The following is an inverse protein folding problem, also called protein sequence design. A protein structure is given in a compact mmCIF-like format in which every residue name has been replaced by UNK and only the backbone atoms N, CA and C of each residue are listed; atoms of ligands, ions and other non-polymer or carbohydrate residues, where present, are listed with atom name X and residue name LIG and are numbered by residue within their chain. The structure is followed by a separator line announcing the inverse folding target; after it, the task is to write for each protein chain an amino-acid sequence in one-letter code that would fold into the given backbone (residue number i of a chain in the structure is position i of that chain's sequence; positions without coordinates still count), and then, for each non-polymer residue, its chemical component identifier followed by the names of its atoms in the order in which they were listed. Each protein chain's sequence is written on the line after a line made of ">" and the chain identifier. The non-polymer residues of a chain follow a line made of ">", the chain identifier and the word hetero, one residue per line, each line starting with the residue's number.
data_IF_442034456320
#
_entry.id   IF_442034456320
#
_cell.length_a   1.000
_cell.length_b   1.000
_cell.length_c   1.000
_cell.angle_alpha   90.00
_cell.angle_beta   90.00
_cell.angle_gamma   90.00
#
_symmetry.space_group_name_H-M   'P 1'
#
loop_
_entity.id
_entity.type
_entity.pdbx_description
1 polymer ?
#
# COMPACT_ATOMS: atom_id res chain seq x y z
N UNK A 1 37.50 -8.12 -13.53
CA UNK A 1 36.98 -6.84 -13.39
C UNK A 1 35.26 -6.83 -13.39
N UNK A 2 34.69 -8.15 -13.55
CA UNK A 2 33.27 -8.14 -13.52
C UNK A 2 32.61 -8.37 -11.93
N UNK A 3 33.42 -9.14 -10.83
CA UNK A 3 32.67 -9.69 -9.61
C UNK A 3 33.17 -8.69 -8.75
N UNK A 4 33.71 -7.01 -8.46
CA UNK A 4 33.78 -6.50 -7.44
C UNK A 4 33.18 -5.33 -7.73
N UNK A 5 32.29 -5.30 -8.62
CA UNK A 5 30.91 -4.13 -8.41
C UNK A 5 29.69 -5.41 -7.58
N UNK A 6 29.90 -7.03 -7.88
CA UNK A 6 29.26 -7.53 -6.92
C UNK A 6 29.10 -7.42 -5.33
N UNK A 7 30.28 -7.18 -4.64
CA UNK A 7 30.75 -7.42 -3.59
C UNK A 7 29.79 -5.73 -2.47
N UNK A 8 29.56 -4.72 -3.61
CA UNK A 8 29.25 -3.56 -3.00
C UNK A 8 27.65 -3.34 -3.38
N UNK A 9 27.15 -4.99 -3.65
CA UNK A 9 25.82 -4.73 -3.24
C UNK A 9 25.48 -5.01 -1.31
N UNK A 10 24.29 -4.52 -1.50
CA UNK A 10 23.95 -4.78 -0.28
C UNK A 10 24.19 -6.37 0.49
N UNK A 11 23.78 -6.85 1.64
CA UNK A 11 23.86 -8.41 2.20
C UNK A 11 22.28 -8.40 1.76
N UNK A 12 21.81 -9.78 1.69
CA UNK A 12 20.79 -10.47 1.21
C UNK A 12 20.04 -10.78 2.87
N UNK A 13 19.47 -10.43 2.80
CA UNK A 13 18.23 -10.43 4.32
C UNK A 13 17.72 -12.05 4.64
N UNK A 14 17.72 -12.55 5.79
CA UNK A 14 16.66 -13.77 5.85
C UNK A 14 16.02 -13.66 7.46
N UNK A 15 15.08 -14.35 7.12
CA UNK A 15 14.22 -13.99 8.66
C UNK A 15 14.38 -15.90 9.26
N UNK A 16 14.40 -15.94 10.98
CA UNK A 16 13.65 -16.77 11.04
C UNK A 16 12.48 -17.43 11.51
N UNK A 17 12.01 -18.08 11.80
CA UNK A 17 11.04 -18.62 12.32
C UNK A 17 10.15 -18.16 13.02
N UNK A 18 10.69 -16.47 14.17
CA UNK A 18 9.79 -16.00 15.16
C UNK A 18 10.00 -14.66 14.40
N UNK A 19 10.96 -14.35 13.01
CA UNK A 19 10.69 -13.40 12.03
C UNK A 19 11.41 -12.43 12.41
N UNK A 20 12.46 -12.65 13.12
CA UNK A 20 13.82 -11.85 13.54
C UNK A 20 14.78 -11.92 12.31
N UNK A 21 15.43 -10.74 11.95
CA UNK A 21 15.63 -10.44 10.29
C UNK A 21 17.34 -10.53 10.38
N UNK A 22 18.20 -10.58 10.23
CA UNK A 22 19.59 -11.07 9.58
C UNK A 22 20.42 -10.66 8.73
N UNK A 23 21.15 -9.92 8.17
CA UNK A 23 21.94 -9.89 6.70
C UNK A 23 22.69 -11.20 6.99
N UNK A 24 23.01 -11.98 5.92
CA UNK A 24 24.22 -12.83 5.64
C UNK A 24 25.35 -12.46 5.71
N UNK A 25 26.10 -13.51 6.17
CA UNK A 25 27.25 -13.05 6.20
C UNK A 25 27.71 -12.65 4.70
N UNK A 26 27.82 -12.72 3.73
CA UNK A 26 28.41 -13.20 2.62
C UNK A 26 27.61 -13.08 0.73
N UNK A 27 25.97 -13.66 1.28
CA UNK A 27 25.83 -13.44 0.14
C UNK A 27 24.97 -12.02 0.01
N UNK A 28 25.02 -11.76 -1.31
CA UNK A 28 24.63 -10.40 -1.62
C UNK A 28 23.19 -10.22 -2.42
N UNK A 29 22.52 -9.13 -1.85
CA UNK A 29 20.84 -8.72 -2.07
C UNK A 29 20.55 -9.22 -4.18
N UNK A 30 19.78 -9.87 -3.95
CA UNK A 30 19.01 -10.02 -5.52
C UNK A 30 17.79 -9.78 -5.37
N UNK A 31 17.14 -9.59 -6.60
CA UNK A 31 15.63 -9.38 -7.00
C UNK A 31 14.83 -10.61 -8.26
N UNK A 32 13.62 -10.65 -7.97
CA UNK A 32 13.20 -11.12 -9.31
C UNK A 32 12.70 -10.22 -10.21
N UNK A 33 13.36 -10.33 -11.30
CA UNK A 33 12.80 -9.72 -12.97
C UNK A 33 11.79 -10.78 -13.70
N UNK A 34 10.33 -10.88 -13.28
CA UNK A 34 9.65 -11.97 -13.55
C UNK A 34 9.62 -12.98 -12.61
N UNK A 35 9.99 -14.17 -12.93
CA UNK A 35 10.26 -15.25 -12.65
C UNK A 35 11.74 -16.12 -11.97
N UNK A 36 12.52 -14.90 -12.69
CA UNK A 36 13.93 -15.17 -12.68
C UNK A 36 14.80 -14.62 -11.91
N UNK A 37 15.81 -14.63 -10.99
CA UNK A 37 16.47 -14.27 -10.24
C UNK A 37 17.53 -13.11 -11.31
N UNK A 38 17.37 -12.07 -10.73
CA UNK A 38 18.58 -10.49 -11.57
C UNK A 38 19.18 -9.91 -10.66
N UNK A 39 20.25 -9.43 -10.95
CA UNK A 39 20.99 -8.56 -10.75
C UNK A 39 20.60 -7.07 -10.45
N UNK A 40 20.56 -6.43 -9.13
CA UNK A 40 20.84 -5.17 -8.85
C UNK A 40 21.89 -4.67 -9.11
N UNK A 41 21.42 -3.19 -10.38
CA UNK A 41 22.57 -1.81 -9.98
C UNK A 41 22.40 -1.06 -8.88
N UNK A 42 23.53 -0.42 -8.08
CA UNK A 42 23.25 0.55 -7.62
C UNK A 42 22.23 1.41 -7.96
N UNK A 43 22.21 2.43 -8.92
CA UNK A 43 20.35 2.97 -9.18
C UNK A 43 19.51 2.02 -9.00
N UNK A 44 19.46 1.20 -9.06
CA UNK A 44 18.44 0.63 -8.50
C UNK A 44 17.48 0.52 -7.10
N UNK A 45 18.62 1.17 -6.25
CA UNK A 45 18.77 0.56 -5.18
C UNK A 45 18.13 2.34 -4.61
N UNK A 46 17.71 1.97 -3.48
CA UNK A 46 17.22 3.23 -2.76
C UNK A 46 17.20 2.44 -1.31
N UNK A 47 17.76 3.89 -0.37
CA UNK A 47 16.93 3.92 1.24
C UNK A 47 15.63 3.63 1.28
N UNK A 48 15.73 2.68 2.32
CA UNK A 48 14.57 1.99 2.76
C UNK A 48 13.82 3.39 3.52
N UNK A 49 12.80 3.95 3.52
CA UNK A 49 11.96 4.96 3.65
C UNK A 49 11.87 4.63 5.62
N UNK A 50 11.88 5.42 6.43
CA UNK A 50 11.65 5.15 8.02
C UNK A 50 10.53 4.12 8.31
N UNK A 51 9.27 4.87 7.69
CA UNK A 51 8.10 4.07 8.40
C UNK A 51 7.72 2.96 7.37
N UNK A 52 8.58 2.50 6.24
CA UNK A 52 8.26 1.36 5.62
C UNK A 52 7.93 -0.30 6.50
N UNK A 53 7.76 -1.00 6.22
CA UNK A 53 7.81 -2.04 6.66
C UNK A 53 8.00 -2.98 5.99
N UNK A 54 9.26 -4.49 6.95
CA UNK A 54 9.54 -5.69 6.75
C UNK A 54 8.58 -6.39 6.95
N UNK A 55 8.75 -7.35 5.97
CA UNK A 55 7.81 -9.09 6.04
C UNK A 55 8.80 -10.30 5.98
N UNK A 56 8.64 -10.84 6.54
CA UNK A 56 9.56 -12.08 6.08
C UNK A 56 8.10 -13.23 5.50
N UNK A 57 8.57 -13.85 4.78
CA UNK A 57 7.43 -14.58 3.58
C UNK A 57 7.91 -16.43 4.38
N UNK A 58 6.96 -16.72 5.29
CA UNK A 58 7.13 -18.25 6.02
C UNK A 58 7.26 -19.27 4.53
N UNK A 59 7.62 -20.26 5.08
CA UNK A 59 8.02 -21.52 3.94
C UNK A 59 8.66 -21.00 2.74
N UNK A 60 9.25 -20.07 2.03
CA UNK A 60 9.68 -19.79 1.39
C UNK A 60 11.04 -18.98 1.51
N UNK A 61 12.22 -19.67 1.23
CA UNK A 61 13.63 -19.49 1.02
C UNK A 61 13.99 -18.23 0.71
N UNK A 62 15.03 -17.47 0.83
CA UNK A 62 15.37 -16.24 0.26
C UNK A 62 16.56 -17.18 -1.14
N UNK A 63 16.98 -16.29 -1.95
CA UNK A 63 17.93 -16.66 -3.23
C UNK A 63 18.55 -15.23 -3.19
N UNK A 64 20.28 -15.72 -2.62
CA UNK A 64 21.13 -14.99 -2.66
C UNK A 64 21.70 -14.58 -3.45
N UNK A 65 22.83 -13.45 -3.92
CA UNK A 65 23.87 -13.83 -5.04
C UNK A 65 25.16 -14.17 -4.81
N UNK A 66 25.85 -15.02 -5.34
CA UNK A 66 27.39 -15.38 -4.53
C UNK A 66 28.73 -14.39 -5.02
N UNK A 67 28.86 -13.37 -4.48
CA UNK A 67 29.97 -12.10 -5.31
C UNK A 67 30.92 -12.27 -5.89
N UNK A 68 31.64 -14.06 -5.20
CA UNK A 68 33.02 -14.36 -6.06
C UNK A 68 32.73 -14.86 -7.49
N UNK A 69 31.14 -15.96 -7.48
CA UNK A 69 31.21 -16.52 -9.04
C UNK A 69 30.31 -16.13 -9.61
N UNK A 70 29.19 -14.71 -9.17
CA UNK A 70 28.04 -14.33 -9.47
C UNK A 70 26.97 -15.29 -9.91
N UNK A 71 26.77 -16.19 -9.62
CA UNK A 71 25.85 -17.56 -9.27
C UNK A 71 24.49 -17.18 -8.09
N UNK A 72 23.34 -17.35 -8.71
CA UNK A 72 22.48 -17.40 -7.42
C UNK A 72 22.25 -18.79 -6.75
N UNK A 73 22.04 -18.27 -5.48
CA UNK A 73 21.79 -19.65 -4.25
C UNK A 73 20.34 -19.39 -3.35
N UNK A 74 19.41 -20.61 -3.49
CA UNK A 74 18.65 -20.80 -2.67
C UNK A 74 19.15 -21.19 -1.57
N UNK A 75 18.59 -20.16 -0.49
CA UNK A 75 19.05 -20.82 0.91
C UNK A 75 17.94 -21.01 2.02
N UNK A 76 18.12 -22.78 2.65
CA UNK A 76 17.19 -23.23 3.05
C UNK A 76 17.76 -22.95 4.75
N UNK A 77 19.15 -23.15 4.88
CA UNK A 77 19.70 -22.75 6.39
C UNK A 77 20.60 -22.26 6.22
N UNK A 78 21.33 -21.47 7.52
CA UNK A 78 22.48 -21.38 7.62
C UNK A 78 22.77 -21.95 9.10
N UNK A 79 24.31 -21.82 8.89
CA UNK A 79 24.98 -21.99 10.33
C UNK A 79 26.04 -21.11 10.54
N UNK A 80 25.39 -20.49 11.87
CA UNK A 80 26.70 -19.38 12.42
C UNK A 80 26.83 -19.84 13.53
N UNK A 81 27.92 -19.77 14.34
CA UNK A 81 28.55 -20.20 15.25
C UNK A 81 28.16 -21.46 15.74
N UNK A 82 28.26 -22.44 15.40
CA UNK A 82 27.33 -23.88 15.74
C UNK A 82 25.73 -23.83 15.88
N UNK A 83 25.23 -22.54 15.43
CA UNK A 83 23.77 -22.77 15.18
C UNK A 83 23.20 -22.91 14.07
N UNK A 84 22.63 -23.91 13.49
CA UNK A 84 21.99 -24.02 12.45
C UNK A 84 20.06 -23.30 12.21
N UNK A 85 20.08 -22.49 11.35
CA UNK A 85 18.87 -21.77 11.25
C UNK A 85 18.22 -21.89 10.43
N UNK A 86 16.45 -21.70 10.10
CA UNK A 86 16.29 -22.04 8.91
C UNK A 86 16.02 -20.73 8.58
N UNK A 87 15.86 -20.75 7.02
CA UNK A 87 16.10 -19.01 6.39
C UNK A 87 14.77 -18.98 5.91
N UNK A 88 14.46 -17.89 6.19
CA UNK A 88 12.51 -17.53 5.45
C UNK A 88 13.02 -16.22 4.22
N UNK A 89 12.82 -16.02 3.37
CA UNK A 89 12.90 -14.57 2.39
C UNK A 89 11.99 -13.49 3.36
N UNK A 90 12.79 -12.33 3.23
CA UNK A 90 12.57 -10.73 3.83
C UNK A 90 12.26 -10.37 2.73
N UNK A 91 11.03 -9.29 2.67
CA UNK A 91 10.83 -8.56 1.61
C UNK A 91 10.40 -6.93 2.21
N UNK A 92 10.41 -5.80 1.69
CA UNK A 92 9.86 -4.49 2.25
C UNK A 92 8.80 -3.88 1.20
N UNK A 93 7.86 -3.20 2.01
CA UNK A 93 6.91 -2.25 1.67
C UNK A 93 7.10 -0.86 1.13
N UNK A 94 6.99 -0.58 -0.02
CA UNK A 94 7.62 1.19 0.12
C UNK A 94 6.56 2.01 0.42
N UNK A 95 6.49 3.36 0.86
CA UNK A 95 5.83 4.45 0.63
C UNK A 95 5.37 4.51 -0.50
N UNK A 96 3.91 5.41 -0.37
CA UNK A 96 3.80 6.19 -1.52
C UNK A 96 4.61 7.04 -2.36
N UNK A 97 4.97 7.05 -3.88
CA UNK A 97 5.62 7.92 -4.50
C UNK A 97 6.86 7.16 -4.58
N UNK A 98 6.98 5.56 -4.26
CA UNK A 98 8.14 5.15 -4.91
C UNK A 98 7.81 3.29 -5.72
N UNK A 99 8.17 3.26 -6.51
CA UNK A 99 7.73 2.54 -7.33
C UNK A 99 8.98 1.36 -7.50
N UNK A 100 8.72 0.07 -7.25
CA UNK A 100 9.24 -1.21 -6.70
C UNK A 100 10.01 -1.43 -8.35
N UNK A 101 11.34 -1.25 -8.27
CA UNK A 101 11.75 -2.06 -9.66
C UNK A 101 12.00 -3.53 -9.69
N UNK A 102 11.90 -4.22 -8.55
CA UNK A 102 11.75 -5.80 -8.84
C UNK A 102 11.35 -5.95 -7.40
N UNK A 103 10.93 -7.80 -7.44
CA UNK A 103 9.96 -8.25 -7.01
C UNK A 103 11.25 -8.80 -5.36
N UNK A 104 10.94 -9.69 -4.09
CA UNK A 104 11.53 -10.00 -3.38
C UNK A 104 12.47 -11.14 -4.53
N UNK A 105 13.75 -11.45 -3.93
CA UNK A 105 14.24 -12.64 -4.42
C UNK A 105 13.63 -14.05 -3.38
N UNK A 106 13.29 -14.74 -4.16
CA UNK A 106 12.38 -15.55 -2.99
C UNK A 106 12.26 -17.15 -4.04
N UNK A 107 12.50 -18.07 -3.46
CA UNK A 107 11.88 -19.55 -3.95
C UNK A 107 10.26 -19.75 -3.61
N UNK A 108 9.57 -19.53 -4.30
CA UNK A 108 8.11 -19.66 -4.11
C UNK A 108 7.46 -21.40 -4.24
N UNK A 109 8.80 -22.05 -4.43
CA UNK A 109 8.08 -23.64 -4.86
C UNK A 109 7.52 -24.11 -3.45
N UNK A 110 8.24 -23.76 -1.83
CA UNK A 110 7.77 -24.92 -1.23
C UNK A 110 6.40 -24.37 -0.24
N UNK A 111 5.72 -23.24 -0.64
CA UNK A 111 4.89 -22.49 -0.54
C UNK A 111 3.35 -22.84 -0.52
N UNK A 112 2.70 -23.10 -0.19
CA UNK A 112 1.18 -24.17 0.20
C UNK A 112 0.31 -22.63 -0.45
N UNK A 113 0.34 -21.85 -0.02
CA UNK A 113 -0.46 -20.98 0.24
C UNK A 113 -0.59 -19.39 -0.50
N UNK A 114 -1.54 -18.83 -0.64
CA UNK A 114 -1.45 -17.36 -1.89
C UNK A 114 -1.00 -15.77 -0.92
N UNK A 115 -0.38 -15.43 -1.24
CA UNK A 115 0.30 -14.38 -0.64
C UNK A 115 -0.63 -13.22 -0.62
N UNK A 116 -0.83 -12.12 0.34
CA UNK A 116 -2.19 -11.00 0.02
C UNK A 116 -1.25 -9.94 -1.30
N UNK A 117 -1.84 -9.40 -1.86
CA UNK A 117 -1.36 -8.89 -3.57
C UNK A 117 -0.45 -7.76 -2.86
N UNK A 118 0.25 -7.47 -2.07
CA UNK A 118 0.97 -6.24 -1.36
C UNK A 118 2.07 -5.89 -2.69
N UNK A 119 2.44 -4.53 -2.80
CA UNK A 119 3.59 -4.28 -3.32
C UNK A 119 4.98 -4.84 -2.52
N UNK A 120 5.37 -5.63 -2.50
CA UNK A 120 6.65 -6.47 -1.62
C UNK A 120 7.72 -6.45 -2.75
N UNK A 121 9.06 -5.88 -2.46
CA UNK A 121 10.45 -5.55 -3.15
C UNK A 121 11.16 -6.37 -2.38
N UNK A 122 11.86 -6.35 -3.32
CA UNK A 122 13.56 -6.54 -2.88
C UNK A 122 14.30 -6.07 -1.84
N UNK A 123 14.99 -6.72 -0.62
CA UNK A 123 15.23 -5.45 0.29
C UNK A 123 17.18 -5.91 0.81
N UNK A 124 17.70 -5.68 1.04
CA UNK A 124 18.86 -6.04 1.63
C UNK A 124 19.42 -5.16 2.93
N UNK A 125 21.05 -5.09 3.18
CA UNK A 125 21.51 -4.53 4.42
C UNK A 125 22.89 -3.74 4.08
N UNK A 126 23.26 -2.46 3.96
CA UNK A 126 24.52 -2.09 4.03
C UNK A 126 24.63 -1.18 4.45
N UNK A 127 25.56 -0.54 4.99
CA UNK A 127 26.25 0.72 6.18
C UNK A 127 25.21 1.19 6.86
N UNK A 128 24.97 -0.04 7.60
CA UNK A 128 24.01 0.17 8.92
C UNK A 128 22.72 0.61 8.70
N UNK A 129 22.03 0.55 7.04
CA UNK A 129 20.59 0.45 6.41
C UNK A 129 20.41 -0.23 5.86
N UNK A 130 18.85 -0.57 5.78
CA UNK A 130 17.98 -0.85 4.92
C UNK A 130 18.35 -0.24 3.37
N UNK A 131 18.62 -1.19 2.52
CA UNK A 131 18.09 -1.00 1.06
C UNK A 131 17.13 -1.50 0.35
N UNK A 132 16.33 -1.16 -1.02
CA UNK A 132 15.29 -1.48 -1.08
C UNK A 132 15.29 -1.47 -2.67
N UNK A 133 14.58 -2.06 -3.70
CA UNK A 133 14.89 -2.37 -5.00
C UNK A 133 13.74 -1.39 -5.36
N UNK A 134 13.93 -0.05 -5.75
CA UNK A 134 13.01 0.97 -6.45
C UNK A 134 13.52 2.49 -6.75
N UNK A 135 12.99 3.52 -7.37
CA UNK A 135 13.14 4.53 -7.55
C UNK A 135 11.56 5.21 -7.15
N UNK A 136 12.20 6.65 -6.94
CA UNK A 136 11.01 7.75 -6.61
C UNK A 136 10.57 8.24 -7.93
N UNK A 137 9.44 8.23 -8.17
CA UNK A 137 8.31 8.95 -8.97
C UNK A 137 7.60 10.45 -8.26
N UNK A 138 7.20 10.62 -7.40
CA UNK A 138 6.66 11.70 -6.74
C UNK A 138 7.39 11.61 -5.10
N UNK A 139 7.28 12.86 -4.94
CA UNK A 139 7.42 13.02 -3.43
C UNK A 139 5.87 14.03 -2.71
N UNK A 140 5.18 13.69 -1.82
CA UNK A 140 4.24 14.78 -1.28
C UNK A 140 4.05 14.74 0.23
N UNK A 141 4.48 15.48 0.85
CA UNK A 141 4.52 15.43 2.13
C UNK A 141 3.28 15.17 2.96
N UNK A 142 2.47 15.24 2.54
CA UNK A 142 0.76 15.01 3.22
C UNK A 142 0.42 13.66 2.71
N UNK A 143 1.29 12.53 2.28
CA UNK A 143 1.18 11.42 2.65
C UNK A 143 2.32 10.46 3.39
N UNK A 144 3.48 11.34 3.79
CA UNK A 144 4.27 11.26 5.16
C UNK A 144 3.68 10.37 6.20
N UNK A 145 3.77 9.23 6.96
CA UNK A 145 2.94 8.16 7.70
C UNK A 145 3.35 9.12 9.12
N UNK A 146 4.22 9.67 9.13
CA UNK A 146 4.53 10.56 10.48
C UNK A 146 3.21 11.44 10.66
N UNK A 147 2.21 12.10 9.89
CA UNK A 147 1.39 12.90 10.00
C UNK A 147 0.37 12.21 10.75
N UNK A 148 -0.04 10.93 10.84
CA UNK A 148 -0.94 10.11 11.18
C UNK A 148 -0.93 8.93 12.55
N UNK A 149 -0.60 9.68 13.31
CA UNK A 149 -0.60 9.60 14.66
C UNK A 149 -1.90 9.10 15.08
N UNK A 150 -2.37 8.06 16.07
CA UNK A 150 -3.45 7.38 16.26
C UNK A 150 -4.32 8.35 17.46
N UNK A 151 -2.46 8.90 18.27
CA UNK A 151 -3.04 9.44 19.62
C UNK A 151 -3.53 10.86 18.92
N UNK A 152 -3.84 11.50 18.00
CA UNK A 152 -4.50 12.46 17.49
C UNK A 152 -5.43 12.12 16.91
N UNK A 153 -5.52 11.08 16.18
CA UNK A 153 -6.54 10.54 15.46
C UNK A 153 -7.70 9.70 15.66
N UNK A 154 -8.04 9.33 17.44
CA UNK A 154 -8.79 8.75 17.64
C UNK A 154 -9.32 10.10 18.41
N UNK A 155 -8.77 10.43 19.00
CA UNK A 155 -10.27 11.75 19.60
C UNK A 155 -10.37 12.66 18.71
N UNK A 156 -9.95 12.90 17.51
CA UNK A 156 -10.23 13.70 16.06
C UNK A 156 -11.89 12.89 15.60
N UNK A 157 -11.83 11.78 16.01
CA UNK A 157 -12.91 10.85 15.38
C UNK A 157 -14.17 11.04 16.01
N UNK A 158 -14.03 10.87 17.29
CA UNK A 158 -14.61 11.05 18.69
C UNK A 158 -15.61 12.46 18.35
N UNK A 159 -14.30 13.68 18.26
CA UNK A 159 -15.11 15.15 18.13
C UNK A 159 -15.84 15.01 16.88
N UNK A 160 -15.51 14.62 15.66
CA UNK A 160 -16.18 14.53 14.60
C UNK A 160 -17.71 13.49 14.65
N UNK A 161 -17.70 13.08 15.21
CA UNK A 161 -19.41 12.06 15.41
C UNK A 161 -20.10 12.72 16.52
N UNK A 162 -19.57 14.03 17.25
CA UNK A 162 -19.99 14.72 18.59
C UNK A 162 -20.85 15.57 17.21
N UNK A 163 -20.21 15.94 16.25
CA UNK A 163 -20.23 17.52 15.61
C UNK A 163 -21.21 17.12 14.44
N UNK A 164 -21.61 15.73 13.94
CA UNK A 164 -21.92 15.67 12.91
C UNK A 164 -23.08 14.15 12.88
N UNK A 165 -23.02 13.50 13.99
CA UNK A 165 -23.90 12.79 14.44
C UNK A 165 -23.10 11.63 13.75
N UNK A 166 -24.01 9.89 13.92
CA UNK A 166 -23.58 8.71 13.28
C UNK A 166 -24.14 8.59 11.77
N UNK A 167 -23.48 7.79 11.20
CA UNK A 167 -23.99 7.85 9.82
C UNK A 167 -23.15 6.75 8.70
N UNK A 168 -23.86 5.58 7.74
CA UNK A 168 -23.60 4.56 7.18
C UNK A 168 -22.08 4.89 6.68
N UNK A 169 -21.79 6.38 6.27
CA UNK A 169 -20.53 6.33 5.32
C UNK A 169 -19.82 7.22 6.44
N UNK A 170 -19.63 7.44 7.24
CA UNK A 170 -19.25 8.16 8.51
C UNK A 170 -18.57 6.69 9.27
N UNK A 171 -19.43 5.99 9.16
CA UNK A 171 -19.11 4.08 10.01
C UNK A 171 -17.45 3.71 9.33
N UNK A 172 -18.52 3.74 8.19
CA UNK A 172 -17.66 3.21 7.09
C UNK A 172 -16.20 3.73 7.27
N UNK A 173 -16.31 5.04 6.97
CA UNK A 173 -14.51 5.29 6.81
C UNK A 173 -14.02 5.84 8.05
N UNK A 174 -14.52 5.71 9.63
CA UNK A 174 -14.09 5.64 10.95
C UNK A 174 -13.37 3.55 10.61
N UNK A 175 -13.94 2.83 9.79
CA UNK A 175 -13.43 1.35 9.95
C UNK A 175 -12.20 1.50 9.15
N UNK A 176 -12.29 2.61 7.76
CA UNK A 176 -11.08 3.18 6.95
C UNK A 176 -9.72 3.76 7.46
N UNK A 177 -9.97 4.28 8.71
CA UNK A 177 -9.11 5.37 9.30
C UNK A 177 -8.52 4.11 10.30
N UNK A 178 -9.32 3.71 11.41
CA UNK A 178 -8.71 2.69 11.89
C UNK A 178 -8.43 1.43 11.34
N UNK A 179 -8.77 0.50 11.03
CA UNK A 179 -8.81 -0.63 10.76
C UNK A 179 -7.55 -0.72 9.48
N UNK A 180 -8.30 -0.32 8.25
CA UNK A 180 -7.11 -0.22 7.20
C UNK A 180 -6.22 0.71 6.77
N UNK A 181 -5.88 1.53 7.67
CA UNK A 181 -5.30 2.72 8.48
C UNK A 181 -5.17 3.74 6.68
N UNK A 182 -6.57 3.72 6.04
CA UNK A 182 -6.50 4.77 4.91
C UNK A 182 -5.75 5.94 5.36
N UNK A 183 -5.11 6.88 4.40
CA UNK A 183 -4.57 7.99 4.90
C UNK A 183 -5.51 9.09 4.50
N UNK A 184 -6.71 9.12 3.42
CA UNK A 184 -7.82 9.75 3.16
C UNK A 184 -8.76 9.88 4.21
N UNK A 185 -8.95 9.07 4.64
CA UNK A 185 -10.10 8.90 5.77
C UNK A 185 -9.32 9.66 6.98
N UNK A 186 -8.26 9.08 7.20
CA UNK A 186 -7.72 9.62 8.77
C UNK A 186 -7.70 10.98 7.93
N UNK A 187 -7.77 11.41 6.79
CA UNK A 187 -7.63 12.97 6.38
C UNK A 187 -8.61 14.00 6.40
N UNK A 188 -10.13 13.51 6.73
CA UNK A 188 -11.45 13.87 6.50
C UNK A 188 -11.67 14.11 8.03
N UNK A 189 -10.97 13.02 9.19
CA UNK A 189 -11.30 13.25 10.79
C UNK A 189 -10.24 14.35 11.06
N UNK A 190 -9.10 14.33 10.95
CA UNK A 190 -8.09 15.53 11.03
C UNK A 190 -8.44 16.76 10.20
N UNK A 191 -9.20 16.69 9.44
CA UNK A 191 -10.12 18.30 8.71
C UNK A 191 -8.70 18.64 7.87
N UNK A 192 -8.31 17.73 7.14
CA UNK A 192 -6.66 18.44 6.23
C UNK A 192 -7.37 17.52 4.76
N UNK A 193 -6.58 17.79 3.76
CA UNK A 193 -6.40 17.55 2.42
C UNK A 193 -7.10 16.92 1.95
N UNK A 194 -6.95 15.32 1.35
CA UNK A 194 -8.31 14.91 0.89
C UNK A 194 -8.51 13.73 1.40
N UNK A 195 -9.82 13.59 1.30
CA UNK A 195 -11.26 13.26 1.76
C UNK A 195 -11.92 11.86 0.69
N UNK A 196 -12.01 10.84 0.83
CA UNK A 196 -12.54 9.65 0.23
C UNK A 196 -14.36 9.83 0.28
N UNK A 197 -14.49 9.49 -0.79
CA UNK A 197 -16.58 9.48 -1.09
C UNK A 197 -16.76 8.03 -1.64
N UNK A 198 -16.61 6.80 -0.78
CA UNK A 198 -17.31 5.67 -1.09
C UNK A 198 -18.39 5.65 -1.56
N UNK A 199 -18.80 4.79 -2.70
CA UNK A 199 -20.42 5.38 -3.08
C UNK A 199 -20.85 3.79 -3.99
N UNK A 200 -19.82 2.91 -4.47
CA UNK A 200 -19.79 1.98 -5.28
C UNK A 200 -19.65 0.57 -4.56
N UNK A 201 -20.75 -0.45 -4.56
CA UNK A 201 -20.94 -1.47 -4.17
C UNK A 201 -20.12 -2.56 -5.04
N UNK A 202 -20.61 -2.07 -6.27
CA UNK A 202 -20.14 -3.03 -7.76
C UNK A 202 -18.99 -2.57 -8.39
N UNK A 203 -18.19 -3.43 -9.07
CA UNK A 203 -17.02 -3.37 -9.75
C UNK A 203 -17.53 -3.83 -11.60
N UNK A 204 -16.56 -3.38 -12.14
CA UNK A 204 -17.19 -4.01 -13.57
C UNK A 204 -15.82 -4.34 -14.38
N UNK A 205 -14.71 -3.96 -13.41
CA UNK A 205 -13.34 -4.60 -13.54
C UNK A 205 -12.80 -6.25 -12.90
N UNK A 206 -12.37 -6.87 -13.20
CA UNK A 206 -12.14 -8.28 -12.81
C UNK A 206 -10.44 -8.61 -12.36
N UNK A 207 -10.15 -7.20 -11.70
CA UNK A 207 -8.87 -7.00 -11.54
C UNK A 207 -7.99 -8.16 -10.60
N UNK A 208 -6.67 -8.88 -10.85
CA UNK A 208 -6.21 -9.75 -9.94
C UNK A 208 -6.08 -9.57 -8.80
N UNK A 209 -5.71 -8.06 -8.33
CA UNK A 209 -5.16 -7.99 -7.02
C UNK A 209 -6.45 -6.30 -6.71
N UNK A 210 -7.80 -7.00 -6.54
CA UNK A 210 -8.11 -5.88 -5.97
C UNK A 210 -7.98 -5.95 -4.90
N UNK A 211 -8.11 -4.61 -4.36
CA UNK A 211 -8.14 -4.18 -2.65
C UNK A 211 -9.24 -4.85 -1.82
N UNK A 212 -10.51 -4.33 -2.53
CA UNK A 212 -11.47 -4.80 -1.64
C UNK A 212 -12.45 -5.57 -1.83
N UNK A 213 -12.06 -6.85 -2.94
CA UNK A 213 -12.87 -7.92 -3.16
C UNK A 213 -11.55 -9.10 -3.84
N UNK A 214 -11.34 -9.94 -2.89
CA UNK A 214 -11.17 -11.26 -3.66
C UNK A 214 -12.01 -12.42 -3.77
N UNK A 215 -11.58 -13.33 -4.83
CA UNK A 215 -12.67 -14.63 -4.59
C UNK A 215 -12.06 -15.15 -3.51
N UNK A 216 -13.04 -16.14 -2.86
CA UNK A 216 -13.20 -17.15 -2.11
C UNK A 216 -11.88 -18.36 -2.44
N UNK A 217 -11.31 -18.74 -1.70
CA UNK A 217 -10.35 -19.51 -1.49
C UNK A 217 -8.57 -19.05 -2.10
N UNK A 218 -9.07 -17.39 -2.21
CA UNK A 218 -7.29 -16.78 -2.78
C UNK A 218 -6.82 -16.72 -1.63
N UNK A 219 -6.17 -15.26 -1.38
CA UNK A 219 -5.84 -14.26 -0.44
C UNK A 219 -7.01 -13.28 0.12
N UNK A 220 -6.85 -13.05 1.41
CA UNK A 220 -8.06 -11.81 1.91
C UNK A 220 -7.77 -10.70 1.08
N UNK A 221 -8.90 -9.91 0.81
CA UNK A 221 -8.88 -8.77 0.15
C UNK A 221 -8.53 -7.87 1.56
N UNK A 222 -7.15 -6.21 0.86
CA UNK A 222 -6.51 -5.58 2.03
C UNK A 222 -7.60 -5.14 2.74
N UNK A 223 -8.66 -4.63 2.03
CA UNK A 223 -9.94 -3.78 2.45
C UNK A 223 -11.38 -4.59 1.86
N UNK A 224 -11.94 -3.78 3.29
CA UNK A 224 -13.77 -4.56 3.16
C UNK A 224 -14.10 -3.41 2.11
N UNK A 225 -14.94 -4.18 1.12
CA UNK A 225 -15.99 -3.06 -0.16
C UNK A 225 -17.30 -2.95 0.66
N UNK A 226 -17.11 -0.89 0.30
CA UNK A 226 -18.55 -0.77 1.13
C UNK A 226 -19.55 -1.64 0.51
N UNK A 227 -20.90 -2.19 1.82
CA UNK A 227 -21.83 -2.94 1.23
C UNK A 227 -22.97 -2.27 1.34
N UNK A 228 -23.38 -0.22 1.21
CA UNK A 228 -24.60 0.32 1.09
C UNK A 228 -24.10 0.97 0.19
N UNK A 229 -25.29 1.64 -0.38
CA UNK A 229 -25.08 2.82 -0.79
C UNK A 229 -24.89 4.48 -0.15
N UNK A 230 -24.63 5.32 0.16
CA UNK A 230 -24.47 6.42 0.95
C UNK A 230 -26.05 6.86 -0.10
N UNK A 231 -26.40 7.88 0.80
CA UNK A 231 -27.59 9.08 0.40
C UNK A 231 -26.50 10.37 -0.04
N UNK A 232 -27.61 10.67 -1.06
CA UNK A 232 -26.82 12.16 -1.61
C UNK A 232 -26.59 12.98 -0.31
N UNK A 233 -27.31 13.39 0.60
CA UNK A 233 -27.51 14.14 1.60
C UNK A 233 -26.23 13.65 2.69
N UNK A 234 -26.12 12.43 2.82
CA UNK A 234 -25.20 12.40 4.02
C UNK A 234 -23.51 12.62 2.67
N UNK A 235 -23.20 12.05 1.33
CA UNK A 235 -21.89 12.96 1.25
C UNK A 235 -22.00 14.13 1.01
N UNK A 236 -23.16 15.30 0.57
CA UNK A 236 -22.92 16.23 0.29
C UNK A 236 -23.13 16.69 1.59
N UNK A 237 -23.52 16.35 3.00
CA UNK A 237 -22.91 17.37 4.00
C UNK A 237 -21.50 16.87 4.51
N UNK A 238 -20.96 15.76 4.13
CA UNK A 238 -20.14 15.66 4.19
C UNK A 238 -18.96 16.41 3.70
N UNK A 239 -19.21 16.24 2.25
CA UNK A 239 -18.09 16.95 1.61
C UNK A 239 -18.14 18.56 1.56
N UNK A 240 -19.71 19.21 1.79
CA UNK A 240 -19.30 20.69 2.03
C UNK A 240 -18.64 21.17 3.05
N UNK A 241 -18.43 20.34 4.40
CA UNK A 241 -18.01 20.31 5.56
C UNK A 241 -16.63 20.49 5.35
N UNK A 242 -16.25 19.28 5.05
CA UNK A 242 -14.86 19.13 4.45
C UNK A 242 -13.99 20.03 3.75
N UNK A 243 -14.61 20.39 2.59
CA UNK A 243 -14.28 21.45 1.57
C UNK A 243 -14.28 23.10 2.14
N UNK A 244 -14.63 23.20 3.12
CA UNK A 244 -14.96 24.36 3.77
C UNK A 244 -13.93 24.94 4.98
N UNK A 245 -13.37 24.14 5.22
CA UNK A 245 -12.85 23.84 6.32
C UNK A 245 -11.30 23.05 6.34
N UNK A 246 -10.87 22.43 5.58
CA UNK A 246 -9.45 21.87 5.58
C UNK A 246 -8.69 22.52 4.49
N UNK A 247 -7.23 22.72 5.03
CA UNK A 247 -6.46 23.46 3.74
C UNK A 247 -5.69 22.69 2.42
N UNK A 248 -6.09 23.13 1.48
CA UNK A 248 -6.13 22.14 0.13
C UNK A 248 -6.86 21.01 -0.07
N UNK A 249 -8.16 21.55 0.06
CA UNK A 249 -9.54 20.80 0.24
C UNK A 249 -9.66 19.93 -1.26
N UNK A 250 -9.83 18.43 -0.86
CA UNK A 250 -10.00 17.62 -2.08
C UNK A 250 -10.96 16.80 -0.69
N UNK A 251 -12.25 16.53 -1.87
CA UNK A 251 -12.95 15.19 -1.94
C UNK A 251 -13.10 13.85 -3.25
N UNK A 252 -13.02 12.98 -2.83
CA UNK A 252 -12.49 12.06 -3.59
C UNK A 252 -13.62 10.57 -4.11
N UNK A 253 -14.00 10.44 -5.01
CA UNK A 253 -15.18 9.50 -5.51
C UNK A 253 -13.59 7.88 -6.01
N UNK A 254 -14.17 7.08 -5.93
CA UNK A 254 -13.30 5.66 -6.70
C UNK A 254 -12.22 5.54 -5.97
N UNK A 255 -12.40 5.46 -4.48
CA UNK A 255 -11.84 4.69 -3.16
C UNK A 255 -11.53 3.43 -3.28
N UNK A 256 -10.27 2.97 -2.68
CA UNK A 256 -9.86 1.33 -2.26
C UNK A 256 -10.43 0.51 -1.68
N UNK A 257 -11.60 1.05 -1.02
CA UNK A 257 -12.98 0.11 -0.58
C UNK A 257 -14.41 0.81 -1.04
N UNK A 258 -14.08 0.96 -2.55
CA UNK A 258 -15.19 0.47 -3.00
C UNK A 258 -15.13 -0.13 -4.48
N UNK A 259 -16.08 0.19 -5.43
CA UNK A 259 -16.28 -0.92 -6.43
C UNK A 259 -15.83 0.07 -7.87
N UNK A 260 -16.04 0.07 -8.92
CA UNK A 260 -16.17 1.32 -9.98
C UNK A 260 -17.32 2.18 -9.57
N UNK A 261 -16.63 3.55 -9.31
CA UNK A 261 -18.03 4.98 -9.14
C UNK A 261 -18.45 4.73 -10.29
N UNK A 262 -18.44 4.83 -11.54
CA UNK A 262 -19.41 4.99 -12.68
C UNK A 262 -20.54 4.04 -12.49
N UNK A 263 -20.62 3.05 -11.87
CA UNK A 263 -21.36 2.15 -11.38
C UNK A 263 -22.79 2.71 -11.00
N UNK A 264 -22.63 3.88 -10.14
CA UNK A 264 -23.60 4.85 -9.28
C UNK A 264 -23.48 5.94 -9.62
N UNK A 265 -22.58 6.31 -11.04
CA UNK A 265 -22.83 7.94 -12.05
C UNK A 265 -23.62 8.52 -11.52
N UNK A 266 -24.94 8.21 -11.45
CA UNK A 266 -26.30 9.31 -10.71
C UNK A 266 -26.18 9.54 -9.51
N UNK A 267 -25.72 9.02 -8.68
CA UNK A 267 -25.50 9.34 -7.44
C UNK A 267 -24.30 10.47 -7.19
N UNK A 268 -23.69 10.07 -8.20
CA UNK A 268 -22.06 10.82 -7.89
C UNK A 268 -22.03 12.44 -9.07
N UNK A 269 -22.77 12.74 -9.54
CA UNK A 269 -23.36 13.82 -10.27
C UNK A 269 -24.85 14.36 -9.76
N UNK A 270 -25.51 13.87 -9.26
CA UNK A 270 -26.75 14.76 -7.68
C UNK A 270 -26.08 15.14 -6.89
N UNK A 271 -24.93 14.51 -6.44
CA UNK A 271 -24.01 14.87 -5.45
C UNK A 271 -22.91 16.05 -5.64
N UNK A 272 -22.43 15.78 -6.66
CA UNK A 272 -21.48 17.06 -7.07
C UNK A 272 -22.50 18.02 -7.79
N UNK A 273 -23.24 18.32 -8.00
CA UNK A 273 -24.45 19.56 -8.17
C UNK A 273 -24.82 20.14 -7.16
N UNK A 274 -25.51 19.31 -5.86
CA UNK A 274 -25.96 19.46 -4.60
C UNK A 274 -24.49 20.47 -3.49
N UNK A 275 -23.31 19.94 -4.18
CA UNK A 275 -22.18 20.28 -3.23
C UNK A 275 -21.60 21.57 -3.61
N UNK A 276 -21.55 21.63 -4.76
CA UNK A 276 -21.88 23.05 -5.86
C UNK A 276 -22.51 24.34 -5.54
N UNK A 277 -23.44 23.91 -5.02
CA UNK A 277 -24.24 24.82 -4.67
C UNK A 277 -24.31 25.08 -3.67
N UNK A 278 -23.49 24.82 -2.69
CA UNK A 278 -23.78 25.20 -1.02
C UNK A 278 -22.12 25.84 -1.17
N UNK A 279 -20.77 24.96 -1.91
CA UNK A 279 -19.35 25.47 -1.77
C UNK A 279 -18.89 25.54 -3.07
N UNK A 280 -17.97 26.73 -3.17
CA UNK A 280 -17.01 26.61 -4.91
C UNK A 280 -15.60 26.18 -4.18
N UNK A 281 -15.19 26.32 -2.90
CA UNK A 281 -14.03 25.57 -2.42
C UNK A 281 -13.67 24.26 -2.79
N UNK A 282 -12.40 24.15 -2.89
CA UNK A 282 -11.64 23.06 -2.92
C UNK A 282 -11.87 22.03 -4.12
N UNK A 283 -11.43 20.83 -4.54
CA UNK A 283 -11.60 19.50 -5.74
C UNK A 283 -12.54 18.98 -5.62
N UNK A 284 -12.97 18.67 -6.38
CA UNK A 284 -13.73 16.99 -6.50
C UNK A 284 -13.26 16.32 -7.67
N UNK A 285 -12.46 15.04 -6.95
CA UNK A 285 -11.91 13.97 -7.96
C UNK A 285 -12.85 13.00 -8.19
N UNK A 286 -12.43 12.15 -9.09
CA UNK A 286 -13.50 11.14 -9.42
C UNK A 286 -12.16 10.13 -10.01
N UNK A 287 -11.35 8.99 -9.46
CA UNK A 287 -11.07 7.86 -9.95
C UNK A 287 -11.72 6.51 -10.40
N UNK A 288 -11.55 6.85 -12.03
CA UNK A 288 -12.52 5.71 -12.45
C UNK A 288 -11.40 5.19 -13.41
N UNK A 289 -11.95 3.70 -13.58
CA UNK A 289 -11.10 3.51 -14.45
C UNK A 289 -11.50 3.27 -16.11
N UNK A 290 -12.43 4.26 -16.26
CA UNK A 290 -12.96 5.13 -17.34
C UNK A 290 -13.66 4.10 -19.00
N UNK A 291 -14.27 3.33 -18.23
CA UNK A 291 -15.17 2.23 -18.86
C UNK A 291 -16.33 2.37 -19.61
N UNK A 292 -16.87 3.69 -18.93
CA UNK A 292 -18.70 3.84 -19.30
C UNK A 292 -18.34 5.37 -19.47
N UNK A 293 -17.82 5.47 -20.95
CA UNK A 293 -17.27 7.08 -21.26
C UNK A 293 -18.54 7.86 -21.64
N UNK A 294 -20.21 7.46 -21.66
CA UNK A 294 -21.04 7.94 -21.57
C UNK A 294 -21.38 8.80 -20.22
N UNK A 295 -21.01 7.76 -19.20
CA UNK A 295 -21.16 8.36 -17.61
C UNK A 295 -20.54 9.16 -17.19
N UNK A 296 -19.40 9.25 -17.90
CA UNK A 296 -18.28 10.40 -17.59
C UNK A 296 -18.74 11.56 -18.00
N UNK A 297 -19.46 11.90 -19.06
CA UNK A 297 -19.57 13.03 -19.61
C UNK A 297 -21.08 13.67 -19.25
N UNK A 298 -21.79 13.41 -18.12
CA UNK A 298 -22.55 13.67 -17.76
C UNK A 298 -22.60 14.21 -16.17
#
# INVERSE_FOLDING_TARGET
>A
MGNENLRNLPYMLYADKEGQIYDHPYLRMAGLSGSSPARLKPDDLISLPEFSKLFFIPDCPPIGLDPSTGEYKTIFEIEVDGVVTECFAVAAFLEPGLVRSHLPAVDYGPKSYTLPMWAYTAVGFMDGSYRAAGFRIEYNHKWDPKNYDDRELVPAIEKYRKEHGPGPLVDHLINCATLNHCFAAKNLFLKRWEAPLPVSRVCNAACLGCLSFQPEGLCEASHDRICFKPSAEEIVALSVNHLNQAPDPIVSFGQGCEGEPLTEYRLVSESIRKIRERTAKGTINLNTNGSMPERVRE
#
